data_IF_220071074366
#
_entry.id   IF_220071074366
#
_cell.length_a   1.000
_cell.length_b   1.000
_cell.length_c   1.000
_cell.angle_alpha   90.00
_cell.angle_beta   90.00
_cell.angle_gamma   90.00
#
_symmetry.space_group_name_H-M   'P 1'
#
loop_
_entity.id
_entity.type
_entity.pdbx_description
1 polymer ?
#
# COMPACT_ATOMS: atom_id res chain seq x y z
N UNK A 1 2.46 9.76 -16.98
CA UNK A 1 1.54 8.51 -16.61
C UNK A 1 0.72 8.62 -18.18
N UNK A 2 0.28 9.84 -18.56
CA UNK A 2 -0.46 10.05 -19.72
C UNK A 2 0.55 9.29 -20.57
N UNK A 3 1.84 9.57 -20.85
CA UNK A 3 2.84 9.23 -21.83
C UNK A 3 2.95 8.35 -22.17
N UNK A 4 3.21 7.69 -21.01
CA UNK A 4 3.40 6.08 -20.72
C UNK A 4 2.37 5.52 -21.22
N UNK A 5 0.99 5.74 -21.21
CA UNK A 5 0.01 4.65 -21.28
C UNK A 5 -0.46 4.68 -22.89
N UNK A 6 0.18 5.52 -23.75
CA UNK A 6 0.37 6.12 -25.46
C UNK A 6 1.24 4.61 -25.55
N UNK A 7 2.36 4.37 -25.45
CA UNK A 7 2.64 2.86 -25.35
C UNK A 7 2.56 1.63 -24.72
N UNK A 8 1.43 1.81 -23.94
CA UNK A 8 1.00 0.30 -23.58
C UNK A 8 -0.34 0.23 -23.30
N UNK A 9 -0.90 -0.48 -25.16
CA UNK A 9 -1.90 -0.65 -25.63
C UNK A 9 -2.60 -1.81 -24.13
N UNK A 10 -4.23 -0.94 -24.35
CA UNK A 10 -5.57 -1.82 -23.56
C UNK A 10 -5.35 -1.08 -21.49
N UNK A 11 -4.34 -0.63 -21.88
CA UNK A 11 -3.84 0.42 -20.62
C UNK A 11 -3.93 2.15 -20.39
N UNK A 12 -4.70 2.66 -19.23
CA UNK A 12 -4.45 3.78 -19.50
C UNK A 12 -3.83 4.47 -18.51
N UNK A 13 -3.46 5.86 -18.50
CA UNK A 13 -2.71 6.62 -16.97
C UNK A 13 -2.93 6.25 -15.72
N UNK A 14 -4.07 5.73 -15.49
CA UNK A 14 -4.48 5.84 -13.90
C UNK A 14 -3.80 4.38 -13.51
N UNK A 15 -4.32 2.95 -14.53
CA UNK A 15 -3.90 1.94 -14.37
C UNK A 15 -2.06 1.82 -14.22
N UNK A 16 -1.68 2.54 -15.31
CA UNK A 16 0.21 3.14 -15.26
C UNK A 16 0.29 3.19 -14.13
N UNK A 17 -0.39 4.08 -13.46
CA UNK A 17 0.40 4.87 -12.04
C UNK A 17 0.14 3.90 -10.98
N UNK A 18 -1.25 3.67 -11.05
CA UNK A 18 -1.68 2.50 -10.22
C UNK A 18 -0.50 1.25 -9.59
N UNK A 19 -0.35 0.50 -10.45
CA UNK A 19 0.88 -0.36 -11.15
C UNK A 19 2.40 -0.28 -10.43
N UNK A 20 2.24 1.31 -10.75
CA UNK A 20 3.65 1.73 -10.33
C UNK A 20 3.90 1.97 -8.82
N UNK A 21 3.21 2.96 -8.36
CA UNK A 21 3.28 3.11 -7.11
C UNK A 21 2.83 1.98 -6.02
N UNK A 22 1.86 0.66 -6.73
CA UNK A 22 1.37 0.06 -5.48
C UNK A 22 2.79 -1.52 -6.20
N UNK A 23 3.80 -1.16 -6.72
CA UNK A 23 4.26 -2.80 -7.36
C UNK A 23 5.94 -2.59 -7.85
N UNK A 24 5.84 -1.59 -8.97
CA UNK A 24 6.76 -1.39 -9.53
C UNK A 24 7.82 -0.27 -8.69
N UNK A 25 7.63 0.80 -7.86
CA UNK A 25 7.82 1.57 -7.28
C UNK A 25 9.33 1.01 -6.31
N UNK A 26 10.33 1.12 -6.82
CA UNK A 26 11.92 0.32 -6.47
C UNK A 26 11.82 0.22 -4.67
N UNK A 27 11.65 1.73 -4.16
CA UNK A 27 11.13 2.08 -2.68
C UNK A 27 10.56 0.92 -1.95
N UNK A 28 9.89 0.32 -2.69
CA UNK A 28 8.67 -0.77 -1.84
C UNK A 28 9.64 -2.08 -1.80
N UNK A 29 9.14 -2.74 -0.60
CA UNK A 29 9.84 -4.02 -0.13
C UNK A 29 9.13 -5.06 -0.39
N UNK A 30 9.68 -5.89 -0.90
CA UNK A 30 8.46 -7.40 -1.27
C UNK A 30 8.65 -8.27 -0.35
N UNK A 31 9.32 -8.07 1.10
CA UNK A 31 9.06 -9.15 2.23
C UNK A 31 7.49 -8.94 2.34
N UNK A 32 7.56 -10.15 2.90
CA UNK A 32 6.02 -10.18 3.89
C UNK A 32 5.77 -9.95 4.72
N UNK A 33 4.58 -9.06 5.45
CA UNK A 33 4.75 -8.50 6.48
C UNK A 33 4.76 -9.13 7.84
N UNK A 34 6.01 -8.52 8.94
CA UNK A 34 6.18 -9.34 9.72
C UNK A 34 5.03 -8.94 11.16
N UNK A 35 5.17 -9.95 12.30
CA UNK A 35 4.27 -9.51 13.25
C UNK A 35 4.10 -8.39 14.21
N UNK A 36 5.34 -7.95 14.43
CA UNK A 36 6.31 -6.61 14.57
C UNK A 36 5.27 -5.31 14.03
N UNK A 37 5.24 -5.28 12.25
CA UNK A 37 4.72 -4.68 11.75
C UNK A 37 3.33 -4.90 11.54
N UNK A 38 2.30 -5.81 11.79
CA UNK A 38 1.34 -5.76 12.07
C UNK A 38 0.40 -5.58 13.14
N UNK A 39 1.49 -5.97 14.37
CA UNK A 39 1.19 -5.46 15.61
C UNK A 39 1.17 -3.86 15.79
N UNK A 40 2.02 -2.77 14.93
CA UNK A 40 1.78 -1.60 14.57
C UNK A 40 1.09 -0.70 14.05
N UNK A 41 0.84 -1.82 13.03
CA UNK A 41 -0.34 -1.32 11.87
C UNK A 41 -1.94 -1.12 12.65
N UNK A 42 -2.53 -2.49 13.31
CA UNK A 42 -3.09 -2.45 14.36
C UNK A 42 -3.33 -1.29 15.59
N UNK A 43 -2.18 -0.95 16.05
CA UNK A 43 -1.68 0.01 17.46
C UNK A 43 -2.19 1.65 16.79
N UNK A 44 -1.66 1.55 15.45
CA UNK A 44 -1.87 2.94 14.60
C UNK A 44 -2.80 3.46 14.13
N UNK A 45 -4.19 2.51 13.55
CA UNK A 45 -4.82 2.35 13.54
C UNK A 45 -6.10 2.40 14.63
N UNK A 46 -6.18 2.00 15.57
CA UNK A 46 -6.89 2.16 16.71
C UNK A 46 -6.39 3.99 17.67
N UNK A 47 -5.35 4.20 17.20
CA UNK A 47 -4.79 5.36 17.52
C UNK A 47 -5.57 6.50 16.71
N UNK A 48 -5.35 6.17 14.94
CA UNK A 48 -5.69 7.66 14.41
C UNK A 48 -7.34 7.14 13.38
N UNK A 49 -7.93 6.78 13.73
CA UNK A 49 -9.29 5.93 13.43
C UNK A 49 -8.74 5.29 11.97
N UNK A 50 -7.63 4.82 12.13
CA UNK A 50 -7.10 4.64 10.50
C UNK A 50 -7.27 5.91 9.42
N UNK A 51 -7.08 6.73 9.66
CA UNK A 51 -6.66 8.11 8.67
C UNK A 51 -5.12 7.62 7.87
N UNK A 52 -5.76 6.76 6.71
CA UNK A 52 -4.51 6.45 5.98
C UNK A 52 -3.66 7.01 5.77
N UNK A 53 -3.54 8.08 5.30
CA UNK A 53 -2.28 8.75 4.90
C UNK A 53 -1.59 9.02 6.22
N UNK A 54 -1.90 9.24 7.36
CA UNK A 54 -1.27 9.29 8.66
C UNK A 54 -0.20 7.46 8.62
N UNK A 55 -1.54 6.77 8.72
CA UNK A 55 -0.94 5.35 8.81
C UNK A 55 0.11 5.16 8.31
N UNK A 56 -0.25 4.67 6.50
CA UNK A 56 0.77 4.44 5.56
C UNK A 56 2.55 5.17 6.10
N UNK A 57 2.72 6.54 6.34
CA UNK A 57 3.26 7.22 6.76
C UNK A 57 4.46 6.66 8.03
N UNK A 58 3.78 5.62 8.17
CA UNK A 58 4.97 4.58 9.61
C UNK A 58 5.26 3.88 8.90
N UNK A 59 4.86 3.08 7.72
CA UNK A 59 5.35 2.18 7.17
C UNK A 59 6.20 2.12 6.05
N UNK A 60 7.50 2.46 5.92
CA UNK A 60 8.18 2.72 5.13
C UNK A 60 8.35 1.51 3.83
N UNK A 61 8.61 1.72 2.82
CA UNK A 61 8.57 0.56 2.04
C UNK A 61 7.52 -0.82 1.79
N UNK A 62 6.07 0.16 2.32
CA UNK A 62 4.93 -0.52 2.01
C UNK A 62 4.25 0.67 1.37
N UNK A 63 3.44 0.13 0.08
CA UNK A 63 2.44 1.15 -0.42
C UNK A 63 1.24 1.36 0.24
N UNK A 64 0.59 2.41 -0.17
CA UNK A 64 -0.72 2.76 1.03
C UNK A 64 -1.59 1.52 0.99
N UNK A 65 -1.79 0.83 -0.79
CA UNK A 65 -2.92 0.01 -0.71
C UNK A 65 -2.26 -1.33 0.10
N UNK A 66 -1.00 -1.81 -0.01
CA UNK A 66 -0.41 -3.02 1.18
C UNK A 66 -1.06 -2.61 2.19
N UNK A 67 -0.61 -1.48 3.37
CA UNK A 67 -1.15 -0.99 4.13
C UNK A 67 -2.38 -1.16 4.45
N UNK A 68 -3.46 -0.66 3.80
CA UNK A 68 -5.16 -0.84 3.64
C UNK A 68 -5.26 -2.20 4.06
N UNK A 69 -4.52 -3.24 2.64
CA UNK A 69 -5.15 -4.85 2.87
C UNK A 69 -4.56 -5.47 3.47
N UNK A 70 -3.57 -4.91 4.06
CA UNK A 70 -3.20 -6.01 5.58
C UNK A 70 -4.25 -5.37 6.62
N UNK A 71 -4.31 -4.26 6.68
CA UNK A 71 -5.00 -3.70 7.73
C UNK A 71 -6.84 -5.04 7.87
N UNK A 72 -7.26 -4.80 6.73
CA UNK A 72 -8.64 -5.80 6.29
C UNK A 72 -8.66 -7.14 6.13
N UNK A 73 -6.86 -7.23 5.87
CA UNK A 73 -7.04 -8.79 5.86
C UNK A 73 -7.08 -9.47 7.83
N UNK A 74 -6.65 -8.20 8.66
CA UNK A 74 -6.35 -9.01 9.57
C UNK A 74 -7.46 -8.85 10.68
N UNK A 75 -8.10 -7.61 10.29
CA UNK A 75 -9.60 -7.36 10.66
C UNK A 75 -10.59 -8.33 10.40
N UNK A 76 -10.18 -9.66 9.48
CA UNK A 76 -11.16 -10.87 8.97
C UNK A 76 -10.39 -12.16 9.86
N UNK A 77 -9.57 -11.98 10.38
CA UNK A 77 -9.08 -12.95 11.03
C UNK A 77 -9.02 -13.17 12.66
N UNK A 78 -9.05 -11.38 13.05
CA UNK A 78 -10.04 -11.75 14.72
C UNK A 78 -11.16 -11.98 14.64
#
# INVERSE_FOLDING_TARGET
>A
WAEISKHLPGRDAKQCRERYINHLDPSLRKAPWTPEEEAALVAHCRETNCHWAEVWRRFPGRSYNDVKNRYYLLERRA
#
